data_IF_072696606487
#
_entry.id   IF_072696606487
#
_cell.length_a   1.000
_cell.length_b   1.000
_cell.length_c   1.000
_cell.angle_alpha   90.00
_cell.angle_beta   90.00
_cell.angle_gamma   90.00
#
_symmetry.space_group_name_H-M   'P 1'
#
loop_
_entity.id
_entity.type
_entity.pdbx_description
1 polymer ?
#
# COMPACT_ATOMS: atom_id res chain seq x y z
N UNK A 1 -5.68 -12.11 -25.76
CA UNK A 1 -5.33 -12.20 -23.77
C UNK A 1 -4.68 -11.60 -24.18
N UNK A 2 -4.39 -10.94 -23.04
CA UNK A 2 -3.50 -9.50 -22.79
C UNK A 2 -2.73 -10.46 -21.46
N UNK A 3 -1.52 -11.26 -22.36
CA UNK A 3 -0.29 -11.29 -21.36
C UNK A 3 -0.25 -10.22 -20.41
N UNK A 4 0.11 -10.84 -19.19
CA UNK A 4 0.52 -10.06 -18.15
C UNK A 4 1.97 -9.35 -18.26
N UNK A 5 1.96 -7.84 -19.00
CA UNK A 5 3.20 -7.34 -19.40
C UNK A 5 4.33 -7.07 -18.11
N UNK A 6 3.90 -7.19 -16.79
CA UNK A 6 4.42 -6.85 -15.33
C UNK A 6 4.47 -8.24 -14.96
N UNK A 7 4.96 -8.29 -13.99
CA UNK A 7 5.34 -9.43 -13.51
C UNK A 7 4.88 -9.00 -11.72
N UNK A 8 3.81 -10.30 -11.54
CA UNK A 8 3.61 -10.97 -10.42
C UNK A 8 4.48 -9.90 -9.12
N UNK A 9 3.65 -8.90 -8.08
CA UNK A 9 4.91 -8.43 -7.38
C UNK A 9 5.25 -9.28 -6.11
N UNK A 10 6.04 -9.19 -5.88
CA UNK A 10 7.02 -10.13 -4.62
C UNK A 10 8.03 -9.02 -3.84
N UNK A 11 8.14 -9.65 -2.71
CA UNK A 11 9.21 -9.23 -1.79
C UNK A 11 10.41 -8.51 -2.54
N UNK A 12 11.12 -7.41 -2.14
CA UNK A 12 12.35 -6.79 -2.62
C UNK A 12 13.03 -7.47 -2.13
N UNK A 13 14.10 -7.70 -2.54
CA UNK A 13 15.32 -8.74 -2.49
C UNK A 13 16.70 -7.76 -2.33
N UNK A 14 18.10 -8.10 -1.50
CA UNK A 14 18.96 -7.37 -1.21
C UNK A 14 19.79 -7.20 -2.36
N UNK A 15 19.80 -7.65 -3.42
CA UNK A 15 20.32 -7.13 -4.90
C UNK A 15 19.63 -6.94 -6.03
N UNK A 16 18.26 -6.42 -5.31
CA UNK A 16 17.38 -5.90 -6.90
C UNK A 16 18.16 -4.31 -7.00
N UNK A 17 17.88 -4.38 -8.33
CA UNK A 17 18.39 -3.00 -8.30
C UNK A 17 17.49 -1.46 -8.72
N UNK A 18 17.27 -0.99 -7.61
CA UNK A 18 16.70 0.39 -7.11
C UNK A 18 17.12 1.65 -7.98
N UNK A 19 17.58 2.09 -8.39
CA UNK A 19 18.60 2.99 -8.83
C UNK A 19 18.00 4.26 -9.98
N UNK A 20 17.36 3.31 -11.05
CA UNK A 20 16.85 3.44 -12.14
C UNK A 20 14.91 4.08 -11.90
N UNK A 21 14.63 3.53 -10.97
CA UNK A 21 13.24 3.90 -10.78
C UNK A 21 13.08 5.21 -10.44
N UNK A 22 12.04 5.88 -11.65
CA UNK A 22 11.62 6.74 -11.08
C UNK A 22 9.98 7.34 -11.29
N UNK A 23 8.97 7.65 -10.25
CA UNK A 23 7.98 7.50 -10.59
C UNK A 23 7.62 9.07 -10.72
N UNK A 24 8.13 10.31 -10.58
CA UNK A 24 8.14 11.73 -10.65
C UNK A 24 7.59 12.90 -9.10
N UNK A 25 7.69 11.60 -8.35
CA UNK A 25 7.62 11.63 -6.89
C UNK A 25 8.68 11.66 -6.00
N UNK A 26 9.66 12.18 -5.83
CA UNK A 26 11.28 12.39 -5.34
C UNK A 26 11.24 11.61 -3.68
N UNK A 27 10.05 11.77 -2.58
CA UNK A 27 9.70 11.61 -1.67
C UNK A 27 9.63 9.62 -1.95
N UNK A 28 9.29 9.18 -2.91
CA UNK A 28 8.66 8.10 -3.04
C UNK A 28 9.92 7.19 -3.56
N UNK A 29 10.73 7.74 -4.83
CA UNK A 29 11.49 7.59 -5.28
C UNK A 29 12.99 7.13 -4.63
N UNK A 30 12.76 8.05 -3.43
CA UNK A 30 13.98 7.98 -2.67
C UNK A 30 13.27 6.87 -1.31
N UNK A 31 12.63 6.40 -1.02
CA UNK A 31 11.91 5.38 -0.11
C UNK A 31 12.28 4.33 -0.90
N UNK A 32 12.28 4.09 -2.04
CA UNK A 32 12.68 2.77 -2.77
C UNK A 32 14.16 2.85 -2.59
N UNK A 33 14.88 3.62 -2.80
CA UNK A 33 16.59 3.82 -3.15
C UNK A 33 17.38 3.37 -1.68
N UNK A 34 16.38 4.24 -1.03
CA UNK A 34 17.67 4.51 0.48
C UNK A 34 16.83 3.72 1.46
N UNK A 35 15.65 3.25 1.60
CA UNK A 35 14.59 2.82 2.53
C UNK A 35 13.88 1.53 2.75
N UNK A 36 13.61 0.83 1.56
CA UNK A 36 13.12 -0.19 1.70
C UNK A 36 13.87 -1.28 1.87
N UNK A 37 14.88 -1.60 1.65
CA UNK A 37 15.83 -2.96 1.65
C UNK A 37 16.16 -2.55 3.29
N UNK A 38 16.17 -1.24 4.03
CA UNK A 38 16.47 -1.42 5.12
C UNK A 38 15.69 -1.65 6.14
N UNK A 39 14.40 -1.39 5.52
CA UNK A 39 13.41 -1.19 6.49
C UNK A 39 12.95 -2.65 6.21
N UNK A 40 12.73 -3.45 5.07
CA UNK A 40 12.60 -5.13 5.06
C UNK A 40 13.58 -6.14 6.23
N UNK A 41 15.05 -5.49 6.54
CA UNK A 41 16.06 -5.60 7.35
C UNK A 41 15.50 -5.31 8.75
N UNK A 42 15.23 -3.81 9.03
CA UNK A 42 14.88 -3.89 10.30
C UNK A 42 13.49 -4.76 10.65
N UNK A 43 12.73 -4.69 10.15
CA UNK A 43 11.26 -5.80 10.09
C UNK A 43 10.36 -4.26 10.38
N UNK A 44 10.21 -3.08 9.81
CA UNK A 44 9.39 -2.12 10.13
C UNK A 44 9.08 -2.15 8.49
N UNK A 45 8.85 -2.29 7.58
CA UNK A 45 8.08 -2.47 6.66
C UNK A 45 8.63 -3.33 5.38
N UNK A 46 7.89 -3.97 4.49
CA UNK A 46 7.80 -4.91 3.83
C UNK A 46 7.64 -4.11 2.02
N UNK A 47 8.59 -3.88 1.33
CA UNK A 47 8.18 -3.82 -0.08
C UNK A 47 8.09 -5.12 -1.11
N UNK A 48 7.08 -4.80 -1.54
CA UNK A 48 6.79 -5.58 -3.19
C UNK A 48 7.06 -4.94 -4.56
N UNK A 49 7.52 -5.28 -5.37
CA UNK A 49 8.33 -4.96 -6.23
C UNK A 49 7.72 -5.66 -7.32
N UNK A 50 7.02 -5.16 -8.62
CA UNK A 50 6.84 -5.78 -9.99
C UNK A 50 7.83 -5.40 -10.72
N UNK A 51 8.17 -6.05 -11.82
CA UNK A 51 9.35 -5.54 -12.93
C UNK A 51 8.09 -5.69 -14.76
N UNK A 52 9.22 -5.00 -15.48
CA UNK A 52 8.86 -5.41 -16.57
C UNK A 52 9.24 -6.06 -17.49
N UNK A 53 9.47 -6.28 -18.43
CA UNK A 53 10.22 -7.78 -19.60
C UNK A 53 10.94 -7.56 -19.63
N UNK A 54 11.91 -6.30 -19.47
CA UNK A 54 13.37 -6.20 -19.57
C UNK A 54 14.01 -6.20 -17.84
N UNK A 55 13.21 -6.42 -17.44
CA UNK A 55 13.95 -6.95 -16.08
C UNK A 55 14.17 -5.18 -15.36
N UNK A 56 13.39 -4.32 -15.86
CA UNK A 56 13.32 -3.22 -14.65
C UNK A 56 11.98 -2.61 -13.60
N UNK A 57 12.40 -2.20 -13.21
CA UNK A 57 11.44 -2.14 -11.62
C UNK A 57 10.09 -1.71 -12.49
N UNK A 58 9.00 -1.93 -12.59
CA UNK A 58 8.22 -0.67 -12.74
C UNK A 58 7.47 -0.05 -12.30
N UNK A 59 7.33 -1.22 -10.85
CA UNK A 59 5.92 -0.52 -9.62
C UNK A 59 6.64 -0.91 -8.43
N UNK A 60 6.15 -0.51 -7.14
CA UNK A 60 6.30 -0.67 -5.76
C UNK A 60 5.03 -0.64 -5.42
N UNK A 61 5.34 -1.14 -4.13
CA UNK A 61 4.31 -0.71 -2.57
C UNK A 61 5.10 -1.01 -1.40
N UNK A 62 4.51 -0.66 -0.56
CA UNK A 62 5.07 -1.18 1.22
C UNK A 62 4.10 -1.30 1.76
N UNK A 63 3.61 -2.03 2.98
CA UNK A 63 3.09 -2.50 3.41
C UNK A 63 3.44 -2.60 4.99
N UNK A 64 3.01 -1.66 6.06
CA UNK A 64 3.71 -2.18 6.98
C UNK A 64 2.71 -2.36 8.64
N UNK A 65 2.61 -2.24 10.04
CA UNK A 65 1.43 -2.36 10.67
C UNK A 65 1.64 -0.88 11.00
N UNK A 66 0.57 -0.40 11.63
CA UNK A 66 0.33 0.96 12.26
C UNK A 66 -1.16 0.86 12.82
N UNK A 67 -1.11 1.36 14.16
CA UNK A 67 -1.98 2.10 14.87
C UNK A 67 -3.10 3.07 14.90
N UNK A 68 -3.99 3.05 14.72
CA UNK A 68 -5.09 4.58 14.29
C UNK A 68 -5.48 4.64 16.05
N UNK A 69 -5.60 6.10 16.39
CA UNK A 69 -6.10 6.36 17.24
C UNK A 69 -7.78 6.19 17.33
N UNK A 70 -8.38 5.74 18.28
CA UNK A 70 -9.82 5.42 18.30
C UNK A 70 -10.56 6.86 18.40
N UNK A 71 -9.86 8.18 18.65
CA UNK A 71 -10.55 9.37 18.78
C UNK A 71 -10.74 10.00 16.84
N UNK A 72 -9.37 9.59 16.48
CA UNK A 72 -9.51 9.88 14.72
C UNK A 72 -10.18 9.17 14.29
N UNK A 73 -11.56 7.99 14.40
CA UNK A 73 -12.01 7.34 13.76
C UNK A 73 -13.30 7.70 13.57
N UNK A 74 -13.95 8.15 12.18
CA UNK A 74 -15.82 8.64 12.44
C UNK A 74 -16.24 7.25 11.88
N UNK A 75 -17.37 6.45 12.65
CA UNK A 75 -18.03 5.96 11.89
C UNK A 75 -18.53 4.45 13.09
N UNK A 76 -19.36 4.09 13.55
CA UNK A 76 -19.64 2.85 14.11
C UNK A 76 -19.01 1.85 14.07
N UNK A 77 -18.49 1.25 12.68
CA UNK A 77 -18.25 -0.03 12.26
C UNK A 77 -16.31 -0.08 12.94
N UNK A 78 -15.75 1.20 12.67
CA UNK A 78 -14.17 1.42 12.87
C UNK A 78 -13.98 1.41 14.47
N UNK A 79 -14.88 2.09 14.68
CA UNK A 79 -15.53 2.32 16.19
C UNK A 79 -15.99 1.30 17.26
N UNK A 80 -16.57 0.61 17.24
CA UNK A 80 -17.48 -0.70 17.50
C UNK A 80 -16.73 -1.51 18.23
N UNK A 81 -16.91 -1.84 19.62
CA UNK A 81 -15.78 -3.11 20.31
C UNK A 81 -14.00 -2.63 19.97
N UNK A 82 -13.56 -1.51 19.20
CA UNK A 82 -12.05 -0.93 19.66
C UNK A 82 -11.51 -0.97 20.67
N UNK A 83 -10.66 -1.18 20.56
CA UNK A 83 -9.60 -1.20 21.67
C UNK A 83 -9.29 0.63 21.99
N UNK A 84 -8.53 1.23 22.61
CA UNK A 84 -7.66 2.21 22.64
C UNK A 84 -7.17 2.96 21.25
N UNK A 85 -6.61 1.88 20.48
CA UNK A 85 -5.83 2.24 19.60
C UNK A 85 -6.68 0.48 18.56
N UNK A 86 -6.97 1.31 17.32
CA UNK A 86 -6.81 0.63 16.42
C UNK A 86 -5.80 -0.26 15.07
N UNK A 87 -5.93 -1.74 15.24
CA UNK A 87 -4.46 -2.07 14.37
C UNK A 87 -5.38 -1.60 13.57
N UNK A 88 -4.38 -1.26 12.49
CA UNK A 88 -4.50 -1.32 10.64
C UNK A 88 -3.02 -1.51 10.00
N UNK A 89 -3.26 -1.88 8.83
CA UNK A 89 -2.73 -2.31 7.68
C UNK A 89 -1.90 -0.52 6.88
N UNK A 90 -0.73 -0.70 6.89
CA UNK A 90 -0.34 0.90 5.90
C UNK A 90 -0.01 0.60 4.93
N UNK A 91 -0.42 1.10 3.93
CA UNK A 91 0.13 1.26 2.39
C UNK A 91 0.72 2.38 2.57
N UNK A 92 1.99 2.23 2.67
CA UNK A 92 3.37 4.00 2.74
C UNK A 92 3.33 4.54 1.84
N UNK A 93 4.13 3.27 0.97
CA UNK A 93 4.28 3.94 -0.77
C UNK A 93 3.67 3.00 -1.56
N UNK A 94 3.21 3.64 -2.82
CA UNK A 94 3.09 3.11 -3.50
C UNK A 94 3.68 4.00 -4.78
N UNK A 95 4.45 3.61 -5.85
CA UNK A 95 4.43 4.36 -6.82
C UNK A 95 4.99 3.16 -8.66
N UNK A 96 4.58 4.02 -9.22
CA UNK A 96 4.89 3.23 -10.30
C UNK A 96 5.75 4.22 -11.62
N UNK A 97 6.98 3.74 -12.12
CA UNK A 97 7.66 4.04 -13.06
C UNK A 97 6.67 4.76 -14.09
N UNK A 98 7.44 5.94 -14.36
CA UNK A 98 6.85 7.61 -15.00
C UNK A 98 6.75 6.69 -16.34
N UNK A 99 7.78 5.94 -16.79
CA UNK A 99 7.37 5.10 -18.66
C UNK A 99 6.83 4.16 -18.90
N UNK A 100 5.70 4.06 -17.25
CA UNK A 100 4.91 2.77 -17.20
C UNK A 100 3.69 3.31 -16.76
N UNK A 101 3.66 4.72 -16.76
CA UNK A 101 2.25 5.09 -16.47
C UNK A 101 1.22 5.25 -17.36
N UNK A 102 -0.13 5.13 -17.05
CA UNK A 102 -1.47 4.74 -18.02
C UNK A 102 -1.21 3.40 -18.25
N UNK A 103 -1.29 2.69 -18.08
CA UNK A 103 -1.06 1.44 -18.24
C UNK A 103 -1.84 0.36 -17.26
N UNK A 104 -2.29 0.70 -16.06
CA UNK A 104 -3.12 0.31 -15.41
C UNK A 104 -2.58 -0.14 -14.09
N UNK A 105 -1.24 0.14 -14.28
CA UNK A 105 -0.27 -0.56 -12.97
C UNK A 105 -0.42 -0.04 -11.85
N UNK A 106 -0.96 1.01 -11.71
CA UNK A 106 -0.88 1.63 -10.18
C UNK A 106 -2.19 0.88 -9.47
N UNK A 107 -3.14 0.55 -10.36
CA UNK A 107 -4.67 -0.05 -9.56
C UNK A 107 -4.41 -1.61 -9.55
N UNK A 108 -3.38 -2.24 -10.63
CA UNK A 108 -2.95 -3.50 -9.98
C UNK A 108 -2.37 -3.78 -8.84
N UNK A 109 -1.24 -2.40 -8.47
CA UNK A 109 -0.50 -2.65 -6.97
C UNK A 109 -1.43 -2.60 -5.61
N UNK A 110 -2.31 -1.75 -6.21
CA UNK A 110 -3.02 -1.55 -5.18
C UNK A 110 -4.14 -2.78 -5.39
N UNK A 111 -4.14 -3.28 -5.99
CA UNK A 111 -5.56 -4.45 -5.62
C UNK A 111 -4.68 -5.60 -5.09
N UNK A 112 -3.03 -5.84 -5.48
CA UNK A 112 -2.38 -6.66 -4.89
C UNK A 112 -2.10 -6.52 -3.09
N UNK A 113 -1.58 -5.14 -3.50
CA UNK A 113 -1.84 -5.31 -1.66
C UNK A 113 -3.08 -5.19 -0.78
N UNK A 114 -3.94 -4.69 -0.92
CA UNK A 114 -5.39 -4.80 -0.62
C UNK A 114 -5.57 -5.93 -0.24
N UNK A 115 -5.50 -7.29 -1.12
CA UNK A 115 -5.39 -8.84 -1.20
C UNK A 115 -4.46 -9.19 0.20
N UNK A 116 -3.12 -8.76 0.29
CA UNK A 116 -2.11 -9.10 0.78
C UNK A 116 -2.57 -8.64 2.74
N UNK A 117 -3.13 -7.39 2.62
CA UNK A 117 -3.19 -6.55 3.88
C UNK A 117 -4.78 -7.41 4.05
N UNK A 118 -6.00 -7.92 3.44
CA UNK A 118 -7.17 -9.06 3.59
C UNK A 118 -6.75 -9.65 4.47
N UNK A 119 -5.28 -11.03 4.06
CA UNK A 119 -4.86 -11.84 4.10
C UNK A 119 -3.95 -12.01 5.47
N UNK A 120 -3.52 -10.75 5.82
CA UNK A 120 -2.46 -10.40 6.90
C UNK A 120 -3.91 -10.20 8.13
N UNK A 121 -4.77 -9.28 7.83
CA UNK A 121 -5.69 -9.36 8.95
C UNK A 121 -6.18 -10.45 9.80
N UNK A 122 -6.80 -11.46 8.74
CA UNK A 122 -6.71 -12.82 9.24
C UNK A 122 -5.93 -13.49 10.08
N UNK A 123 -4.84 -13.17 9.95
CA UNK A 123 -3.61 -13.92 10.86
C UNK A 123 -3.38 -13.06 11.83
N UNK A 124 -3.05 -11.71 11.87
CA UNK A 124 -2.96 -11.02 12.90
C UNK A 124 -4.06 -9.87 13.52
N UNK A 125 -5.23 -10.07 12.72
CA UNK A 125 -5.98 -9.14 13.01
C UNK A 125 -5.51 -7.30 12.67
N UNK A 126 -6.79 -6.85 12.04
CA UNK A 126 -6.80 -5.43 11.40
C UNK A 126 -8.05 -5.15 10.63
N UNK A 127 -8.37 -4.14 10.83
CA UNK A 127 -9.93 -3.38 10.49
C UNK A 127 -9.74 -2.64 9.33
N UNK A 128 -8.63 -1.76 8.99
CA UNK A 128 -8.59 -1.16 7.59
C UNK A 128 -7.18 -1.40 6.83
N UNK A 129 -6.94 -0.95 5.55
CA UNK A 129 -6.14 -0.67 5.22
C UNK A 129 -6.08 0.87 5.06
N UNK A 130 -5.46 1.32 5.73
CA UNK A 130 -4.60 2.88 5.63
C UNK A 130 -3.75 3.42 4.80
N UNK A 131 -4.11 4.62 4.00
CA UNK A 131 -2.90 5.07 3.08
C UNK A 131 -2.95 6.25 3.07
N UNK A 132 -1.12 6.92 3.44
CA UNK A 132 -0.40 8.27 3.25
C UNK A 132 -0.58 8.53 1.65
N UNK A 133 -1.13 9.48 1.31
CA UNK A 133 -1.12 9.79 -0.21
C UNK A 133 -0.02 11.41 -0.38
N UNK A 134 0.58 10.54 -1.25
CA UNK A 134 2.06 11.55 -1.03
C UNK A 134 1.24 12.64 -2.14
N UNK A 135 0.42 12.93 -3.00
CA UNK A 135 0.29 14.30 -3.32
C UNK A 135 -1.73 14.20 -3.99
N UNK A 136 -1.93 15.21 -3.97
CA UNK A 136 -3.84 15.21 -4.61
C UNK A 136 -3.42 14.72 -5.48
N UNK A 137 -2.49 14.03 -6.72
CA UNK A 137 -2.98 13.02 -7.95
C UNK A 137 -2.77 11.64 -7.14
N UNK A 138 -2.67 11.49 -6.07
CA UNK A 138 -2.58 10.17 -5.13
C UNK A 138 -4.06 9.98 -4.76
N UNK A 139 -4.20 11.58 -3.49
CA UNK A 139 -5.36 11.44 -3.29
C UNK A 139 -6.69 11.34 -3.82
N UNK A 140 -6.87 11.57 -5.51
CA UNK A 140 -7.83 10.94 -6.13
C UNK A 140 -7.98 10.18 -6.71
N UNK A 141 -6.56 9.47 -6.78
CA UNK A 141 -6.32 7.64 -6.99
C UNK A 141 -7.17 7.21 -6.25
N UNK A 142 -6.71 7.26 -4.61
CA UNK A 142 -7.46 6.61 -3.80
C UNK A 142 -9.08 6.70 -3.69
N UNK A 143 -9.35 7.74 -4.09
CA UNK A 143 -10.63 8.06 -3.85
C UNK A 143 -11.49 7.23 -4.88
N UNK A 144 -10.89 7.47 -6.03
CA UNK A 144 -11.69 6.40 -6.90
C UNK A 144 -11.76 4.85 -6.74
N UNK A 145 -11.36 4.43 -5.81
CA UNK A 145 -11.04 2.92 -5.17
C UNK A 145 -11.79 2.53 -4.13
N UNK A 146 -12.82 3.87 -3.20
CA UNK A 146 -13.63 3.98 -2.14
C UNK A 146 -12.91 4.36 -0.95
N UNK A 147 -11.65 4.37 -0.93
CA UNK A 147 -10.77 5.53 0.21
C UNK A 147 -11.79 6.43 0.53
N UNK A 148 -11.58 6.90 2.24
CA UNK A 148 -12.45 7.75 2.46
C UNK A 148 -11.48 8.08 3.33
N UNK A 149 -11.49 9.73 3.63
CA UNK A 149 -10.49 10.62 4.82
C UNK A 149 -10.80 10.04 6.11
N UNK A 150 -9.46 10.21 6.69
CA UNK A 150 -9.17 9.87 8.06
C UNK A 150 -9.53 11.14 8.38
N UNK A 151 -10.88 11.38 9.42
CA UNK A 151 -10.33 13.25 9.86
C UNK A 151 -9.67 13.65 11.16
N UNK A 152 -8.74 14.85 11.01
CA UNK A 152 -7.98 15.41 11.46
C UNK A 152 -6.31 14.78 11.20
N UNK A 153 -6.32 14.22 9.56
CA UNK A 153 -5.35 13.59 9.32
C UNK A 153 -4.90 13.60 7.88
N UNK A 154 -4.07 13.84 7.38
CA UNK A 154 -4.04 13.81 5.89
C UNK A 154 -4.11 11.97 4.95
N UNK A 155 -4.30 11.01 6.15
CA UNK A 155 -4.79 9.99 6.02
C UNK A 155 -5.96 9.33 5.26
N UNK A 156 -6.08 8.65 4.05
CA UNK A 156 -7.59 7.95 4.24
C UNK A 156 -7.16 6.38 4.21
N UNK A 157 -8.43 5.45 4.23
CA UNK A 157 -8.40 4.56 4.61
C UNK A 157 -9.82 3.77 3.72
N UNK A 158 -9.53 2.75 4.07
CA UNK A 158 -10.90 1.43 3.39
C UNK A 158 -10.92 0.37 4.47
N UNK A 159 -12.22 0.03 4.83
CA UNK A 159 -12.34 -1.25 6.19
C UNK A 159 -11.92 -2.35 5.16
N UNK A 160 -11.53 -3.62 5.68
CA UNK A 160 -10.79 -4.47 5.16
C UNK A 160 -12.42 -5.58 5.06
N UNK A 161 -12.61 -5.88 4.14
CA UNK A 161 -13.45 -6.56 4.08
C UNK A 161 -13.18 -8.06 5.03
N UNK A 162 -14.60 -8.25 5.57
CA UNK A 162 -14.27 -9.65 6.75
C UNK A 162 -15.70 -10.59 6.20
N UNK A 163 -16.16 -11.25 5.26
CA UNK A 163 -16.87 -11.99 4.62
C UNK A 163 -17.22 -13.39 5.74
N UNK A 164 -16.19 -13.59 6.14
CA UNK A 164 -16.02 -14.78 6.68
C UNK A 164 -16.79 -14.80 8.25
N UNK A 165 -16.68 -13.36 8.83
CA UNK A 165 -17.28 -13.22 9.91
C UNK A 165 -18.68 -13.31 9.96
N UNK A 166 -19.19 -13.38 8.99
CA UNK A 166 -20.94 -13.63 8.50
C UNK A 166 -20.96 -15.23 7.79
N UNK A 167 -20.19 -15.90 8.26
CA UNK A 167 -20.94 -17.64 8.26
C UNK A 167 -20.71 -18.25 9.41
#
# INVERSE_FOLDING_TARGET
>A
MDVARFSKPRQILSDDDVTAFSCGNEDVDAWLRDRAKRARAQGTAVTYVTFDEDGSIAGFYALSAVFVARNEVVGGWLRRNALRDIPCVLLGMLGVDRCRHCQGLGSQLLRDATLRAVAASDVIGARALVVDPADDGARRFYERYGFKALPGTERMYVPLARRWRDR
#
